data_IF_797586843655
#
_entry.id   IF_797586843655
#
_cell.length_a   1.000
_cell.length_b   1.000
_cell.length_c   1.000
_cell.angle_alpha   90.00
_cell.angle_beta   90.00
_cell.angle_gamma   90.00
#
_symmetry.space_group_name_H-M   'P 1'
#
loop_
_entity.id
_entity.type
_entity.pdbx_description
1 polymer ?
#
# COMPACT_ATOMS: atom_id res chain seq x y z
N UNK A 1 -12.72 -23.58 -3.78
CA UNK A 1 -13.43 -23.51 -2.76
C UNK A 1 -14.12 -22.08 -2.78
N UNK A 2 -14.90 -21.74 -2.18
CA UNK A 2 -15.53 -20.16 -2.34
C UNK A 2 -14.37 -19.53 -0.93
N UNK A 3 -14.12 -18.77 -1.03
CA UNK A 3 -13.10 -18.30 -0.02
C UNK A 3 -14.00 -17.69 0.91
N UNK A 4 -13.79 -17.97 2.65
CA UNK A 4 -14.39 -17.58 3.47
C UNK A 4 -14.41 -16.14 3.78
N UNK A 5 -15.62 -15.46 4.46
CA UNK A 5 -15.86 -14.34 4.55
C UNK A 5 -14.18 -13.79 5.59
N UNK A 6 -14.02 -14.57 6.75
CA UNK A 6 -13.17 -14.52 7.78
C UNK A 6 -11.73 -13.84 6.40
N UNK A 7 -11.11 -15.15 5.64
CA UNK A 7 -9.95 -14.47 4.96
C UNK A 7 -10.15 -13.44 3.98
N UNK A 8 -11.38 -13.17 3.18
CA UNK A 8 -11.87 -11.77 2.29
C UNK A 8 -11.19 -10.84 3.41
N UNK A 9 -11.78 -10.79 4.54
CA UNK A 9 -11.56 -9.90 5.53
C UNK A 9 -10.13 -9.34 6.02
N UNK A 10 -9.34 -10.71 6.03
CA UNK A 10 -8.24 -10.46 6.35
C UNK A 10 -6.98 -10.21 5.42
N UNK A 11 -7.34 -10.69 4.16
CA UNK A 11 -6.66 -10.24 3.00
C UNK A 11 -6.76 -8.68 2.34
N UNK A 12 -8.25 -8.46 2.82
CA UNK A 12 -8.60 -6.75 2.51
C UNK A 12 -7.54 -5.95 3.31
N UNK A 13 -7.66 -6.13 4.72
CA UNK A 13 -7.21 -5.26 5.94
C UNK A 13 -5.51 -5.45 5.53
N UNK A 14 -4.78 -6.56 5.31
CA UNK A 14 -3.37 -6.44 4.99
C UNK A 14 -3.13 -6.00 3.51
N UNK A 15 -4.39 -5.87 2.60
CA UNK A 15 -3.81 -4.99 1.15
C UNK A 15 -3.71 -3.90 1.85
N UNK A 16 -4.67 -3.37 2.84
CA UNK A 16 -5.37 -1.77 3.43
C UNK A 16 -3.61 -1.38 4.11
N UNK A 17 -3.14 -2.01 4.79
CA UNK A 17 -1.99 -1.83 5.26
C UNK A 17 -1.00 -2.43 4.76
N UNK A 18 -0.69 -2.63 3.62
CA UNK A 18 0.67 -2.72 2.79
C UNK A 18 0.30 -1.61 1.68
N UNK A 19 -0.64 -0.17 1.51
CA UNK A 19 -0.77 0.36 1.00
C UNK A 19 -0.43 1.55 1.99
N UNK A 20 -1.02 1.58 3.06
CA UNK A 20 -1.04 2.70 3.57
C UNK A 20 1.06 2.69 4.20
N UNK A 21 1.55 1.55 4.10
CA UNK A 21 3.12 1.31 4.41
C UNK A 21 3.74 2.12 3.37
N UNK A 22 3.01 2.05 1.66
CA UNK A 22 4.13 2.76 1.28
C UNK A 22 3.68 4.06 1.28
N UNK A 23 2.62 4.97 2.62
CA UNK A 23 2.28 6.24 2.59
C UNK A 23 3.37 6.88 3.17
N UNK A 24 4.06 5.69 4.49
CA UNK A 24 5.07 6.51 5.24
C UNK A 24 6.30 6.88 4.70
N UNK A 25 6.66 6.55 3.40
CA UNK A 25 7.78 7.02 2.98
C UNK A 25 7.09 8.35 1.84
N UNK A 26 5.80 7.99 1.07
CA UNK A 26 5.61 9.25 -0.02
C UNK A 26 4.79 10.43 0.81
N UNK A 27 4.43 10.30 1.92
CA UNK A 27 4.11 11.71 2.64
C UNK A 27 5.28 12.42 2.87
N UNK A 28 5.87 12.26 3.40
CA UNK A 28 7.63 12.84 3.93
C UNK A 28 7.76 13.37 2.95
N UNK A 29 8.34 13.08 1.88
CA UNK A 29 8.98 13.19 0.95
C UNK A 29 8.01 14.18 0.18
N UNK A 30 6.68 13.87 -0.13
CA UNK A 30 5.76 15.15 -0.61
C UNK A 30 6.32 16.71 -0.08
N UNK A 31 5.70 16.42 1.16
CA UNK A 31 5.49 17.81 2.22
C UNK A 31 7.39 18.16 2.47
N UNK A 32 8.66 17.62 2.37
CA UNK A 32 9.87 17.74 2.93
C UNK A 32 10.46 18.17 1.37
N UNK A 33 10.06 17.55 0.54
CA UNK A 33 11.06 17.38 -0.67
C UNK A 33 10.41 18.29 -1.48
N UNK A 34 9.35 17.80 -2.09
CA UNK A 34 8.21 18.46 -3.26
C UNK A 34 7.09 19.60 -2.86
N UNK A 35 7.08 20.05 -1.63
CA UNK A 35 6.21 20.88 -0.52
C UNK A 35 4.96 20.91 -1.09
N UNK A 36 4.39 19.71 -1.57
CA UNK A 36 3.58 19.95 -2.32
C UNK A 36 1.93 20.00 -1.63
N UNK A 37 2.50 19.99 0.03
CA UNK A 37 1.32 20.12 0.81
C UNK A 37 2.39 20.92 1.63
N UNK A 38 1.49 21.90 3.23
CA UNK A 38 1.82 21.77 4.39
C UNK A 38 1.59 21.14 5.49
N UNK A 39 2.10 20.33 6.66
CA UNK A 39 1.07 19.34 7.90
C UNK A 39 1.31 20.96 8.27
N UNK A 40 -0.02 21.30 8.60
CA UNK A 40 -0.75 22.55 9.35
C UNK A 40 -0.15 21.74 11.22
N UNK A 41 -0.39 20.73 11.53
CA UNK A 41 0.37 20.17 12.60
C UNK A 41 1.97 19.51 13.10
N UNK A 42 2.56 20.30 13.17
CA UNK A 42 3.83 19.74 13.77
C UNK A 42 4.56 18.59 14.45
N UNK A 43 3.26 18.02 15.24
CA UNK A 43 3.13 17.22 16.60
C UNK A 43 2.68 15.87 16.57
N UNK A 44 2.62 15.69 14.93
CA UNK A 44 2.25 14.22 14.21
C UNK A 44 3.13 13.33 14.33
N UNK A 45 2.14 11.77 14.78
CA UNK A 45 2.80 11.02 14.86
C UNK A 45 4.32 10.40 14.13
N UNK A 46 4.56 11.22 13.08
CA UNK A 46 5.40 10.52 11.87
C UNK A 46 5.74 11.75 11.17
N UNK A 47 6.52 12.76 10.97
CA UNK A 47 7.01 13.64 10.24
C UNK A 47 5.72 14.80 10.01
N UNK A 48 4.98 15.24 11.19
CA UNK A 48 3.11 15.59 11.12
C UNK A 48 2.23 15.18 10.62
N UNK A 49 2.28 13.75 10.28
CA UNK A 49 1.16 13.20 9.90
C UNK A 49 0.50 12.35 11.42
N UNK A 50 -0.47 12.85 11.47
CA UNK A 50 -1.11 12.05 12.57
C UNK A 50 -1.96 10.92 12.80
N UNK A 51 -1.81 10.06 13.83
CA UNK A 51 -1.80 8.65 14.40
C UNK A 51 -3.51 8.42 13.63
N UNK A 52 -4.29 9.44 13.66
CA UNK A 52 -5.80 9.47 13.05
C UNK A 52 -5.42 9.33 11.54
N UNK A 53 -4.92 10.20 11.16
CA UNK A 53 -4.37 10.06 9.35
C UNK A 53 -3.97 8.49 8.91
N UNK A 54 -2.79 8.28 9.73
CA UNK A 54 -3.07 6.63 9.46
C UNK A 54 -4.00 5.37 8.95
N UNK A 55 -4.78 5.84 10.63
CA UNK A 55 -5.85 5.21 11.07
C UNK A 55 -7.41 5.19 9.14
N UNK A 56 -6.94 6.26 9.15
CA UNK A 56 -7.80 7.20 8.26
C UNK A 56 -7.93 6.59 6.66
N UNK A 57 -6.50 6.29 6.18
CA UNK A 57 -5.83 5.72 5.35
C UNK A 57 -6.26 4.44 5.15
N UNK A 58 -5.88 3.49 6.67
CA UNK A 58 -6.90 2.00 6.11
C UNK A 58 -7.80 1.82 6.07
N UNK A 59 -8.87 3.13 6.76
CA UNK A 59 -9.89 2.70 6.57
C UNK A 59 -10.47 2.75 5.22
N UNK A 60 -9.91 4.08 4.71
CA UNK A 60 -10.81 4.51 3.08
C UNK A 60 -10.18 3.44 2.35
N UNK A 61 -8.88 3.12 2.61
CA UNK A 61 -8.19 1.49 1.70
C UNK A 61 -8.99 0.23 1.83
N UNK A 62 -9.58 0.19 3.02
CA UNK A 62 -10.22 -1.26 3.55
C UNK A 62 -11.82 -0.63 2.64
N UNK A 63 -12.35 0.12 2.53
CA UNK A 63 -14.17 0.82 2.13
C UNK A 63 -13.57 0.13 0.73
N UNK A 64 -12.46 0.94 -0.38
CA UNK A 64 -12.20 0.83 -1.75
C UNK A 64 -11.85 -0.97 -2.02
N UNK A 65 -10.88 -1.42 -1.52
CA UNK A 65 -10.56 -2.95 -1.73
C UNK A 65 -11.52 -3.75 -1.43
N UNK A 66 -12.08 -3.70 -0.36
CA UNK A 66 -13.43 -4.55 -0.06
C UNK A 66 -14.54 -4.42 -0.90
N UNK A 67 -15.03 -3.11 -1.21
CA UNK A 67 -15.72 -2.97 -1.92
C UNK A 67 -15.89 -3.57 -3.41
N UNK A 68 -14.75 -3.06 -3.52
CA UNK A 68 -14.06 -3.74 -5.10
C UNK A 68 -14.18 -5.45 -5.00
N UNK A 69 -13.67 -6.21 -4.22
CA UNK A 69 -13.86 -7.27 -3.66
C UNK A 69 -15.41 -8.17 -3.52
N UNK A 70 -16.14 -7.01 -3.04
CA UNK A 70 -17.51 -7.62 -3.04
C UNK A 70 -18.52 -7.62 -4.36
N UNK A 71 -17.99 -6.47 -4.88
CA UNK A 71 -18.92 -6.10 -6.62
C UNK A 71 -18.22 -7.38 -7.43
N UNK A 72 -17.38 -7.48 -7.63
CA UNK A 72 -16.44 -8.47 -8.22
C UNK A 72 -17.01 -9.93 -8.15
N UNK A 73 -17.50 -9.91 -6.65
CA UNK A 73 -18.31 -11.58 -6.70
C UNK A 73 -19.49 -11.61 -6.83
N UNK A 74 -19.90 -10.40 -7.06
CA UNK A 74 -21.45 -9.93 -6.90
C UNK A 74 -21.77 -10.57 -8.20
N UNK A 75 -20.93 -11.25 -9.19
CA UNK A 75 -21.49 -11.47 -10.37
C UNK A 75 -21.30 -10.46 -11.85
N UNK A 76 -20.07 -9.20 -11.73
CA UNK A 76 -19.84 -8.64 -12.77
C UNK A 76 -18.97 -9.74 -13.79
N UNK A 77 -19.32 -9.61 -14.70
CA UNK A 77 -18.82 -10.96 -15.75
C UNK A 77 -17.17 -10.50 -15.52
N UNK A 78 -16.55 -11.28 -15.29
CA UNK A 78 -15.24 -10.98 -15.50
C UNK A 78 -14.75 -10.89 -16.92
N UNK A 79 -13.70 -9.39 -17.07
CA UNK A 79 -13.46 -9.14 -18.67
C UNK A 79 -12.65 -10.45 -19.17
N UNK A 80 -12.89 -10.34 -20.59
CA UNK A 80 -12.75 -11.65 -21.13
C UNK A 80 -11.30 -12.33 -21.33
N UNK A 81 -10.34 -11.10 -20.65
CA UNK A 81 -9.20 -11.48 -20.95
C UNK A 81 -8.11 -12.03 -20.02
N UNK A 82 -8.02 -13.16 -20.19
CA UNK A 82 -7.52 -14.00 -19.45
C UNK A 82 -6.21 -13.32 -18.48
N UNK A 83 -6.06 -13.62 -17.47
CA UNK A 83 -5.41 -12.58 -16.24
C UNK A 83 -4.22 -13.83 -16.60
N UNK A 84 -2.54 -13.45 -17.09
CA UNK A 84 -1.26 -13.98 -17.44
C UNK A 84 -0.76 -13.94 -15.68
N UNK A 85 -0.11 -14.65 -15.56
CA UNK A 85 1.16 -14.78 -14.48
C UNK A 85 1.97 -13.16 -14.56
N UNK A 86 2.14 -12.86 -16.21
CA UNK A 86 2.78 -11.63 -16.54
C UNK A 86 2.03 -10.24 -15.91
N UNK A 87 0.84 -10.41 -16.39
CA UNK A 87 -0.30 -9.27 -15.69
C UNK A 87 -0.05 -9.03 -14.09
N UNK A 88 0.09 -10.13 -13.09
CA UNK A 88 0.48 -10.09 -11.87
C UNK A 88 1.33 -9.30 -11.37
N UNK A 89 2.59 -9.95 -12.60
CA UNK A 89 4.25 -9.17 -12.20
C UNK A 89 3.91 -7.59 -11.84
N UNK A 90 3.23 -6.74 -12.72
CA UNK A 90 3.09 -5.65 -12.75
C UNK A 90 2.58 -4.99 -11.81
N UNK A 91 1.82 -5.42 -10.38
CA UNK A 91 1.60 -4.34 -9.14
C UNK A 91 3.01 -4.52 -8.57
N UNK A 92 3.78 -6.21 -8.83
CA UNK A 92 4.94 -6.12 -7.66
C UNK A 92 6.12 -5.16 -8.50
N UNK A 93 6.43 -5.27 -9.36
CA UNK A 93 7.16 -3.96 -10.45
C UNK A 93 6.81 -2.84 -9.76
N UNK A 94 5.65 -2.01 -9.64
CA UNK A 94 5.16 -0.80 -9.19
C UNK A 94 5.39 -0.79 -7.54
N UNK A 95 5.20 -1.75 -7.33
CA UNK A 95 5.24 -1.61 -5.45
C UNK A 95 6.76 -1.96 -5.44
N UNK A 96 7.72 -2.33 -6.09
CA UNK A 96 9.04 -2.48 -6.16
C UNK A 96 9.71 -1.05 -6.34
N UNK A 97 9.33 -0.57 -7.54
CA UNK A 97 9.96 0.73 -7.88
C UNK A 97 10.02 1.97 -7.28
N UNK A 98 8.61 1.86 -6.37
CA UNK A 98 8.30 2.44 -5.32
C UNK A 98 9.11 2.51 -3.94
N UNK A 99 9.63 1.14 -3.82
CA UNK A 99 10.67 1.01 -2.57
C UNK A 99 12.03 1.52 -2.82
N UNK A 100 12.42 0.89 -4.37
CA UNK A 100 13.74 1.63 -4.41
C UNK A 100 13.45 2.85 -4.96
N UNK A 101 12.67 3.87 -5.18
CA UNK A 101 12.25 5.27 -4.87
C UNK A 101 12.98 5.83 -3.60
N UNK A 102 11.89 5.06 -2.60
CA UNK A 102 12.07 5.44 -1.34
C UNK A 102 13.18 5.44 -0.54
N UNK A 103 14.06 4.60 -0.83
CA UNK A 103 15.23 3.62 -0.22
C UNK A 103 16.33 4.97 -1.14
N UNK A 104 16.21 5.37 -2.03
CA UNK A 104 17.33 6.08 -2.73
C UNK A 104 17.21 7.49 -2.71
N UNK A 105 15.58 8.17 -2.53
CA UNK A 105 15.38 9.81 -2.92
C UNK A 105 14.98 9.74 -1.43
N UNK A 106 14.19 8.98 -0.58
CA UNK A 106 13.58 9.34 0.78
C UNK A 106 14.22 10.34 1.36
N UNK A 107 13.42 11.30 1.35
CA UNK A 107 13.82 12.32 2.82
C UNK A 107 12.55 13.10 3.61
N UNK A 108 12.77 13.22 5.39
CA UNK A 108 14.27 12.71 5.64
C UNK A 108 14.53 11.59 5.51
N UNK A 109 15.91 11.19 6.11
CA UNK A 109 16.77 10.48 5.63
C UNK A 109 16.16 8.90 6.19
N UNK A 110 15.91 9.42 7.33
CA UNK A 110 14.93 7.93 8.42
C UNK A 110 14.21 6.87 7.34
N UNK A 111 13.50 7.47 6.48
CA UNK A 111 12.81 7.34 5.70
C UNK A 111 13.04 5.84 4.59
N UNK A 112 14.34 6.01 4.43
CA UNK A 112 14.93 5.18 3.74
C UNK A 112 15.24 3.70 4.36
N UNK A 113 15.50 4.00 5.64
CA UNK A 113 15.36 2.49 6.54
C UNK A 113 14.21 2.20 6.74
N UNK A 114 13.28 2.77 6.84
CA UNK A 114 11.82 2.34 7.14
C UNK A 114 11.28 1.79 6.14
N UNK A 115 11.45 2.37 4.93
CA UNK A 115 11.01 1.87 3.45
C UNK A 115 11.07 0.42 3.33
N UNK A 116 12.47 0.07 3.76
CA UNK A 116 13.44 -1.18 3.56
C UNK A 116 12.34 -2.20 4.27
N UNK A 117 11.57 -1.92 5.82
CA UNK A 117 11.33 -2.88 6.12
C UNK A 117 9.68 -2.76 5.73
N UNK A 118 9.16 -1.41 5.77
CA UNK A 118 7.29 -1.42 5.48
C UNK A 118 7.26 -1.71 4.14
N UNK A 119 7.84 -1.72 3.03
CA UNK A 119 7.57 -2.21 2.09
C UNK A 119 8.21 -3.73 1.66
N UNK A 120 9.35 -3.89 2.20
CA UNK A 120 10.56 -4.53 2.06
C UNK A 120 9.77 -6.46 1.78
N UNK A 121 9.13 -6.32 3.65
CA UNK A 121 8.82 -7.69 3.59
C UNK A 121 7.55 -7.59 3.10
N UNK A 122 6.66 -7.15 3.14
CA UNK A 122 5.28 -7.62 2.01
C UNK A 122 5.68 -7.66 0.69
N UNK A 123 6.76 -7.05 0.22
CA UNK A 123 7.17 -7.49 -1.54
C UNK A 123 8.17 -8.71 -1.02
N UNK A 124 9.10 -9.03 -0.39
CA UNK A 124 9.45 -10.49 -0.56
C UNK A 124 8.63 -11.37 0.03
N UNK A 125 7.23 -11.31 0.70
CA UNK A 125 6.50 -12.03 1.06
C UNK A 125 5.73 -12.44 -0.36
N UNK A 126 5.47 -11.55 -1.20
CA UNK A 126 4.80 -11.86 -2.79
C UNK A 126 5.59 -12.49 -3.45
N UNK A 127 7.31 -12.03 -3.16
CA UNK A 127 7.85 -12.99 -4.77
C UNK A 127 7.76 -14.40 -3.81
N UNK A 128 8.26 -14.69 -2.67
CA UNK A 128 7.83 -15.57 -1.81
C UNK A 128 7.15 -16.73 -2.61
N UNK A 129 5.83 -15.99 -2.30
CA UNK A 129 4.61 -16.53 -2.59
C UNK A 129 4.13 -16.86 -4.06
N UNK A 130 5.20 -16.01 -4.85
CA UNK A 130 4.78 -15.90 -6.49
C UNK A 130 5.08 -17.63 -7.19
N UNK A 131 4.87 -18.33 -7.35
CA UNK A 131 5.16 -20.03 -7.03
C UNK A 131 3.75 -20.59 -8.50
#
# INVERSE_FOLDING_TARGET
>A
GRESFTDAALVTFLAALILTAFDLGADPYLVFTLKAWIMVKTDGAWFGETVQGFFGWVFVSCVIIGGFRWLARSGVPAPSVAYTHRHAALPLLLYASALVFQVALGNPVEIRSIAVFAMGIPLLAAVAGWR
#
